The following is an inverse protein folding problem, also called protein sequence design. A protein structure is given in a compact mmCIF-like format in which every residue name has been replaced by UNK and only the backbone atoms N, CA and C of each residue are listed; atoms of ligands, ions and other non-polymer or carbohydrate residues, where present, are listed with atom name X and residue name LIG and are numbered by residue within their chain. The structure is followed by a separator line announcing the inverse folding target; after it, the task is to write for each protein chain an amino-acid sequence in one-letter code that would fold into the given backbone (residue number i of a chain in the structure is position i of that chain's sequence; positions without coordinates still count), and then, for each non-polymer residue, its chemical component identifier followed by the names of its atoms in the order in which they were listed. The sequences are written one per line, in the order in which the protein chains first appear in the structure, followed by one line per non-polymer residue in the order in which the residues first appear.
data_IF_539964826113
#
_entry.id   IF_539964826113
#
_cell.length_a   1.000
_cell.length_b   1.000
_cell.length_c   1.000
_cell.angle_alpha   90.00
_cell.angle_beta   90.00
_cell.angle_gamma   90.00
#
_symmetry.space_group_name_H-M   'P 1'
#
loop_
_entity.id
_entity.type
_entity.pdbx_description
1 polymer ?
#
# COMPACT_ATOMS: atom_id res chain seq x y z
N UNK A 1 -1.98 18.04 -18.00
CA UNK A 1 -0.96 17.80 -17.88
C UNK A 1 -1.17 16.11 -16.93
N UNK A 2 0.04 14.79 -17.14
CA UNK A 2 -0.05 13.61 -16.77
C UNK A 2 1.59 13.37 -16.49
N UNK A 3 1.71 12.46 -14.71
CA UNK A 3 3.06 12.54 -14.53
C UNK A 3 2.56 10.88 -14.18
N UNK A 4 3.28 9.71 -15.06
CA UNK A 4 3.39 8.49 -14.57
C UNK A 4 4.75 8.02 -13.36
N UNK A 5 4.50 7.29 -12.27
CA UNK A 5 6.01 6.66 -11.93
C UNK A 5 6.40 5.55 -11.86
N UNK A 6 7.44 5.28 -12.72
CA UNK A 6 8.13 4.06 -12.04
C UNK A 6 9.11 3.60 -11.50
N UNK A 7 9.52 2.53 -11.21
CA UNK A 7 10.62 2.27 -10.00
C UNK A 7 10.68 0.93 -10.58
N UNK A 8 12.36 0.37 -10.49
CA UNK A 8 12.50 -0.58 -10.70
C UNK A 8 14.12 -1.03 -9.45
N UNK A 9 14.50 -2.08 -9.45
CA UNK A 9 15.36 -2.75 -8.86
C UNK A 9 16.55 -2.12 -9.14
N UNK A 10 17.13 -1.48 -10.54
CA UNK A 10 18.18 -1.15 -10.71
C UNK A 10 19.02 0.30 -10.42
N UNK A 11 19.89 0.54 -9.80
CA UNK A 11 20.13 1.82 -9.16
C UNK A 11 19.96 2.87 -10.71
N UNK A 12 20.15 3.02 -11.67
CA UNK A 12 20.43 3.35 -13.11
C UNK A 12 19.01 3.37 -13.95
N UNK A 13 18.31 3.18 -13.33
CA UNK A 13 16.85 2.77 -14.04
C UNK A 13 16.69 3.78 -14.68
N UNK A 14 16.07 5.20 -13.85
CA UNK A 14 16.05 6.17 -14.45
C UNK A 14 17.06 6.95 -15.59
N UNK A 15 18.43 6.49 -15.92
CA UNK A 15 19.07 6.98 -16.68
C UNK A 15 19.01 6.06 -17.87
N UNK A 16 18.69 4.86 -17.57
CA UNK A 16 17.84 3.75 -18.96
C UNK A 16 17.22 4.02 -19.27
N UNK A 17 16.32 4.21 -19.39
CA UNK A 17 14.62 5.15 -19.56
C UNK A 17 15.37 6.14 -20.11
N UNK A 18 15.98 6.80 -20.03
CA UNK A 18 16.41 8.43 -20.73
C UNK A 18 16.75 7.76 -22.18
N UNK A 19 17.92 7.32 -21.73
CA UNK A 19 18.64 7.14 -22.84
C UNK A 19 18.32 6.29 -23.96
N UNK A 20 17.29 5.29 -23.66
CA UNK A 20 16.22 4.15 -24.48
C UNK A 20 15.01 5.53 -25.12
N UNK A 21 14.50 6.29 -24.37
CA UNK A 21 12.97 7.26 -25.29
C UNK A 21 14.66 8.30 -26.21
N UNK A 22 15.70 8.36 -25.63
CA UNK A 22 16.68 8.79 -27.03
C UNK A 22 17.17 7.93 -28.01
N UNK A 23 17.03 6.87 -27.86
CA UNK A 23 17.40 5.88 -28.79
C UNK A 23 16.00 5.45 -29.40
N UNK A 24 15.07 5.35 -29.03
CA UNK A 24 14.17 4.72 -29.69
C UNK A 24 12.95 6.28 -30.39
N UNK A 25 12.85 7.43 -30.11
CA UNK A 25 12.55 8.14 -30.41
C UNK A 25 13.32 9.23 -31.21
N UNK A 26 13.68 9.35 -32.70
CA UNK A 26 14.76 9.99 -33.48
C UNK A 26 14.33 11.72 -32.86
N UNK A 27 12.94 11.95 -32.63
CA UNK A 27 12.42 13.22 -32.56
C UNK A 27 12.75 13.57 -30.92
N UNK A 28 13.37 12.55 -30.21
CA UNK A 28 13.91 13.19 -28.77
C UNK A 28 15.15 14.15 -28.86
N UNK A 29 15.17 14.94 -27.74
CA UNK A 29 16.28 15.04 -27.21
C UNK A 29 16.03 15.50 -26.12
N UNK A 30 17.97 15.72 -25.54
CA UNK A 30 18.48 15.78 -24.44
C UNK A 30 18.08 17.24 -23.79
N UNK A 31 17.30 17.29 -23.22
CA UNK A 31 17.18 18.75 -22.31
C UNK A 31 17.39 18.79 -20.66
N UNK A 32 17.52 20.06 -20.22
CA UNK A 32 17.97 20.11 -18.60
C UNK A 32 16.83 20.75 -18.25
N UNK A 33 15.54 20.71 -17.48
CA UNK A 33 14.65 21.42 -16.53
C UNK A 33 14.71 21.26 -14.98
N UNK A 34 15.25 22.61 -14.50
CA UNK A 34 15.77 22.78 -13.71
C UNK A 34 16.90 21.72 -13.68
N UNK A 35 17.37 20.84 -12.38
CA UNK A 35 18.36 20.00 -12.00
C UNK A 35 17.87 18.39 -12.65
N UNK A 36 16.66 18.62 -13.53
CA UNK A 36 16.47 16.94 -14.23
C UNK A 36 16.90 17.07 -15.64
N UNK A 37 17.44 16.39 -16.01
CA UNK A 37 18.01 15.41 -17.40
C UNK A 37 16.58 15.18 -17.67
N UNK A 38 16.05 15.25 -19.03
CA UNK A 38 14.80 15.04 -19.63
C UNK A 38 15.23 14.33 -21.00
N UNK A 39 14.97 13.29 -21.77
CA UNK A 39 14.47 13.46 -22.80
C UNK A 39 13.31 13.80 -23.01
N UNK A 40 13.29 14.59 -23.73
CA UNK A 40 12.03 15.66 -24.45
C UNK A 40 11.71 15.58 -25.85
N UNK A 41 10.38 14.83 -26.21
CA UNK A 41 9.67 15.35 -27.18
C UNK A 41 8.36 16.31 -27.27
N UNK A 42 8.64 16.22 -28.75
CA UNK A 42 6.82 16.77 -29.13
C UNK A 42 6.80 16.50 -30.64
N UNK A 43 5.11 15.84 -30.29
CA UNK A 43 4.63 15.51 -31.74
C UNK A 43 3.13 16.09 -31.80
N UNK A 44 2.83 17.04 -33.05
CA UNK A 44 1.36 17.75 -33.15
C UNK A 44 0.91 16.62 -34.43
N UNK A 45 -0.30 16.56 -33.63
CA UNK A 45 -1.95 16.17 -34.13
C UNK A 45 -3.02 16.62 -34.70
N UNK A 46 -3.87 16.33 -34.81
CA UNK A 46 -5.22 16.98 -35.38
C UNK A 46 -6.10 15.84 -34.62
N UNK A 47 -7.19 16.71 -34.05
CA UNK A 47 -8.15 15.82 -33.47
C UNK A 47 -9.43 16.83 -33.89
N UNK A 48 -10.62 16.24 -34.30
CA UNK A 48 -11.75 17.15 -34.33
C UNK A 48 -11.75 18.96 -35.34
N UNK A 49 -10.69 18.59 -35.51
CA UNK A 49 -10.56 19.76 -36.96
C UNK A 49 -9.62 21.12 -35.36
N UNK A 50 -9.08 20.28 -34.86
CA UNK A 50 -7.96 21.45 -33.66
C UNK A 50 -6.69 20.70 -33.72
N UNK A 51 -5.66 21.31 -34.40
CA UNK A 51 -4.48 20.95 -34.18
C UNK A 51 -4.16 21.31 -32.34
N UNK A 52 -3.50 20.10 -31.82
CA UNK A 52 -3.14 20.05 -30.55
C UNK A 52 -1.32 19.48 -30.84
N UNK A 53 -0.54 19.84 -29.51
CA UNK A 53 0.95 19.58 -29.10
C UNK A 53 1.07 18.60 -28.22
N UNK A 54 1.60 17.31 -28.06
CA UNK A 54 1.94 16.35 -26.93
C UNK A 54 3.33 16.54 -26.76
N UNK A 55 3.52 17.18 -25.54
CA UNK A 55 5.02 16.79 -25.11
C UNK A 55 5.56 16.01 -24.37
N UNK A 56 6.28 15.61 -24.61
CA UNK A 56 6.73 14.21 -23.55
C UNK A 56 8.04 14.62 -23.46
N UNK A 57 8.12 14.01 -21.80
CA UNK A 57 9.41 14.31 -21.08
C UNK A 57 9.97 12.92 -20.48
N UNK A 58 10.71 12.17 -20.54
CA UNK A 58 11.11 11.34 -19.87
C UNK A 58 12.40 11.89 -18.65
N UNK A 59 12.35 11.58 -17.12
CA UNK A 59 13.62 11.89 -16.48
C UNK A 59 12.96 11.22 -15.49
N UNK A 60 14.36 11.22 -14.48
CA UNK A 60 13.99 10.56 -13.09
C UNK A 60 15.22 10.89 -12.55
N UNK A 61 16.07 10.23 -11.50
CA UNK A 61 16.91 9.72 -10.90
C UNK A 61 17.04 8.63 -10.27
N UNK A 62 18.32 8.07 -9.90
CA UNK A 62 18.16 6.36 -9.33
C UNK A 62 17.36 5.47 -10.15
N UNK A 63 16.39 4.88 -8.98
CA UNK A 63 15.76 3.87 -9.04
C UNK A 63 14.48 4.49 -9.40
N UNK A 64 14.00 5.42 -9.77
CA UNK A 64 12.65 5.98 -9.66
C UNK A 64 12.95 6.97 -11.37
N UNK A 65 11.99 6.53 -12.27
CA UNK A 65 11.55 6.98 -13.45
C UNK A 65 10.43 7.86 -13.61
N UNK A 66 10.56 8.95 -13.91
CA UNK A 66 9.33 9.77 -14.35
C UNK A 66 8.56 10.26 -15.82
N UNK A 67 7.22 9.58 -16.16
CA UNK A 67 7.45 10.06 -17.64
C UNK A 67 6.03 11.45 -17.68
N UNK A 68 6.32 12.58 -17.95
CA UNK A 68 5.75 13.48 -18.11
C UNK A 68 4.88 13.78 -19.17
N UNK A 69 3.47 13.98 -19.47
CA UNK A 69 2.90 14.32 -20.91
C UNK A 69 2.17 15.47 -20.68
N UNK A 70 1.65 16.80 -22.01
CA UNK A 70 0.83 18.15 -21.47
C UNK A 70 0.78 17.59 -23.00
N UNK A 71 -0.60 17.94 -22.93
CA UNK A 71 -1.15 17.96 -24.59
C UNK A 71 -1.85 19.03 -24.35
N UNK A 72 -1.55 20.31 -25.59
CA UNK A 72 -2.08 21.25 -25.48
C UNK A 72 -2.46 21.93 -26.90
N UNK A 73 -3.29 22.77 -26.96
CA UNK A 73 -3.34 23.19 -28.55
C UNK A 73 -2.31 24.24 -29.10
N UNK A 74 -2.06 23.78 -30.16
CA UNK A 74 -0.83 23.86 -31.16
C UNK A 74 -0.47 25.42 -30.88
N UNK A 75 1.07 26.02 -30.12
CA UNK A 75 1.48 27.23 -29.98
C UNK A 75 1.05 27.40 -28.32
N UNK A 76 0.72 26.30 -27.67
CA UNK A 76 0.42 27.20 -26.12
C UNK A 76 1.50 27.00 -25.74
N UNK A 77 2.14 27.49 -24.39
CA UNK A 77 3.51 27.22 -24.13
C UNK A 77 3.44 26.09 -22.87
N UNK A 78 4.39 25.00 -23.02
CA UNK A 78 4.83 23.99 -22.17
C UNK A 78 5.37 24.89 -20.77
N UNK A 79 5.98 25.87 -20.66
CA UNK A 79 6.84 26.37 -19.25
C UNK A 79 5.56 25.91 -18.08
N UNK A 80 4.66 25.85 -18.02
CA UNK A 80 3.89 25.80 -16.45
C UNK A 80 3.81 23.91 -16.20
N UNK A 81 3.83 22.95 -17.41
CA UNK A 81 4.38 21.69 -17.32
C UNK A 81 5.91 21.45 -16.98
N UNK A 82 6.93 22.50 -17.18
CA UNK A 82 8.20 22.42 -16.90
C UNK A 82 8.44 23.09 -15.15
N UNK A 83 7.31 23.75 -14.60
CA UNK A 83 7.77 24.11 -13.65
C UNK A 83 6.95 23.07 -12.88
N UNK A 84 6.20 22.71 -12.97
CA UNK A 84 5.85 21.16 -12.15
C UNK A 84 6.82 20.39 -11.99
N UNK A 85 7.71 19.85 -13.48
CA UNK A 85 8.53 18.90 -13.18
C UNK A 85 10.28 19.07 -12.30
N UNK A 86 10.21 20.85 -12.51
CA UNK A 86 11.41 21.20 -11.79
C UNK A 86 11.00 20.98 -10.32
N UNK A 87 9.93 21.11 -9.71
CA UNK A 87 9.35 20.73 -8.33
C UNK A 87 9.12 19.18 -8.06
N UNK A 88 9.27 18.26 -8.62
CA UNK A 88 9.78 17.33 -8.44
C UNK A 88 10.72 16.80 -7.89
N UNK A 89 10.68 16.29 -6.59
CA UNK A 89 11.25 15.13 -5.20
C UNK A 89 11.52 13.72 -5.38
N UNK A 90 12.66 13.07 -5.66
CA UNK A 90 12.79 11.79 -5.71
C UNK A 90 13.22 11.37 -3.95
N UNK A 91 12.55 11.46 -3.28
CA UNK A 91 12.48 10.67 -2.14
C UNK A 91 13.95 9.69 -1.93
N UNK A 92 14.98 10.02 -1.62
CA UNK A 92 16.10 8.51 -1.75
C UNK A 92 15.77 7.66 -0.21
N UNK A 93 15.96 7.18 0.30
CA UNK A 93 15.21 6.09 1.54
C UNK A 93 14.42 5.86 1.97
N UNK A 94 14.54 4.87 2.78
CA UNK A 94 13.23 4.40 3.29
C UNK A 94 12.26 5.08 3.39
N UNK A 95 11.19 5.62 2.90
CA UNK A 95 10.30 6.64 3.08
C UNK A 95 9.39 6.18 4.98
N UNK A 96 9.50 7.25 5.62
CA UNK A 96 9.38 7.24 7.03
C UNK A 96 7.85 6.64 7.42
N UNK A 97 7.46 5.58 8.13
CA UNK A 97 6.55 4.93 8.15
C UNK A 97 5.33 6.16 8.83
N UNK A 98 4.39 6.27 8.26
CA UNK A 98 3.32 7.25 8.39
C UNK A 98 1.82 6.35 8.79
N UNK A 99 1.78 6.95 9.98
CA UNK A 99 0.36 6.48 10.53
C UNK A 99 -0.71 7.61 10.64
N UNK A 100 -1.74 7.34 10.15
CA UNK A 100 -3.02 8.23 10.13
C UNK A 100 -4.26 7.88 10.51
N UNK A 101 -5.25 7.89 10.98
CA UNK A 101 -6.28 7.72 11.06
C UNK A 101 -6.85 6.76 9.76
N UNK A 102 -7.90 5.54 10.54
CA UNK A 102 -8.38 4.63 9.88
C UNK A 102 -8.81 4.90 8.37
N UNK A 103 -8.53 4.66 6.91
CA UNK A 103 -9.37 5.25 5.98
C UNK A 103 -10.23 4.01 5.80
N UNK A 104 -10.69 4.52 4.92
CA UNK A 104 -12.49 3.76 4.41
C UNK A 104 -12.13 2.32 3.70
N UNK A 105 -10.83 2.15 3.15
CA UNK A 105 -10.37 1.51 2.42
C UNK A 105 -10.16 -0.40 3.73
N UNK A 106 -9.57 0.55 4.92
CA UNK A 106 -8.67 -0.68 5.46
C UNK A 106 -10.01 -0.31 6.57
N UNK A 107 -11.10 0.39 6.95
CA UNK A 107 -12.22 -0.24 7.05
C UNK A 107 -12.93 -1.58 7.02
N UNK A 108 -13.34 -0.65 5.14
CA UNK A 108 -13.70 -2.17 4.31
C UNK A 108 -13.20 -3.77 4.12
N UNK A 109 -11.88 -3.28 4.50
CA UNK A 109 -11.18 -4.84 5.29
C UNK A 109 -11.20 -5.48 6.19
N UNK A 110 -11.66 -4.77 7.25
CA UNK A 110 -11.85 -5.05 8.72
C UNK A 110 -12.85 -5.84 8.80
N UNK A 111 -14.07 -5.01 8.16
CA UNK A 111 -15.39 -4.89 7.96
C UNK A 111 -15.71 -6.72 7.04
N UNK A 112 -14.88 -6.80 6.24
CA UNK A 112 -14.68 -7.94 5.17
C UNK A 112 -14.46 -9.31 6.18
N UNK A 113 -13.49 -8.78 6.74
CA UNK A 113 -12.64 -10.00 7.41
C UNK A 113 -13.91 -10.72 8.33
N UNK A 114 -14.79 -9.55 9.45
CA UNK A 114 -15.36 -10.07 10.32
C UNK A 114 -16.53 -10.77 9.75
N UNK A 115 -17.00 -10.28 8.58
CA UNK A 115 -18.59 -10.94 8.04
C UNK A 115 -17.55 -12.22 7.42
N UNK A 116 -16.69 -12.20 7.35
CA UNK A 116 -16.10 -13.62 6.57
C UNK A 116 -16.14 -14.50 8.33
N UNK A 117 -15.60 -14.07 9.05
CA UNK A 117 -15.03 -14.68 10.00
C UNK A 117 -16.83 -15.64 10.34
N UNK A 118 -17.14 -14.25 10.67
CA UNK A 118 -19.24 -14.07 11.44
C UNK A 118 -19.23 -15.46 10.50
N UNK A 119 -19.44 -15.41 9.25
CA UNK A 119 -20.06 -16.67 8.31
C UNK A 119 -19.34 -17.80 8.47
N UNK A 120 -18.33 -18.17 8.60
CA UNK A 120 -17.47 -18.78 9.24
C UNK A 120 -17.80 -19.73 9.74
N UNK A 121 -17.30 -19.12 11.07
CA UNK A 121 -17.92 -19.67 12.46
C UNK A 121 -19.23 -20.24 12.23
N UNK A 122 -20.56 -19.38 11.92
CA UNK A 122 -21.97 -19.96 11.90
C UNK A 122 -22.22 -20.90 10.98
N UNK A 123 -21.51 -21.21 10.08
CA UNK A 123 -21.62 -22.34 9.57
C UNK A 123 -20.63 -23.71 9.62
N UNK A 124 -20.10 -22.93 10.69
CA UNK A 124 -18.76 -24.49 10.95
C UNK A 124 -18.96 -24.74 12.44
N UNK A 125 -19.72 -23.85 13.16
CA UNK A 125 -19.60 -24.31 14.99
C UNK A 125 -21.17 -24.01 15.45
N UNK A 126 -22.08 -23.45 14.23
CA UNK A 126 -23.31 -23.43 14.58
C UNK A 126 -23.43 -21.85 16.02
N UNK A 127 -22.79 -21.19 16.16
CA UNK A 127 -22.29 -20.29 16.46
C UNK A 127 -22.39 -18.66 16.42
N UNK A 128 -22.35 -17.70 16.89
CA UNK A 128 -22.27 -16.66 16.48
C UNK A 128 -21.02 -15.51 17.35
N UNK A 129 -20.17 -14.76 16.09
CA UNK A 129 -19.33 -14.18 16.26
C UNK A 129 -20.13 -13.00 16.92
N UNK A 130 -19.12 -12.06 17.63
CA UNK A 130 -19.29 -10.67 19.02
C UNK A 130 -18.01 -10.17 18.70
N UNK A 131 -16.83 -10.57 18.29
CA UNK A 131 -15.49 -10.05 18.82
C UNK A 131 -15.47 -10.03 20.61
N UNK A 132 -16.01 -10.74 21.07
CA UNK A 132 -15.33 -10.96 22.23
C UNK A 132 -14.74 -11.91 22.79
N UNK A 133 -13.36 -11.18 24.12
CA UNK A 133 -12.50 -12.36 24.18
C UNK A 133 -12.62 -14.02 24.37
N UNK A 134 -14.15 -14.15 24.59
CA UNK A 134 -15.10 -15.62 24.37
C UNK A 134 -14.80 -16.26 23.05
N UNK A 135 -14.65 -15.40 21.91
CA UNK A 135 -14.61 -15.57 20.81
C UNK A 135 -12.65 -16.27 20.21
N UNK A 136 -12.56 -16.09 21.39
CA UNK A 136 -10.71 -16.50 20.77
C UNK A 136 -10.62 -17.75 21.05
N UNK A 137 -12.03 -18.48 21.69
CA UNK A 137 -12.13 -20.30 21.57
C UNK A 137 -12.40 -20.48 19.85
N UNK A 138 -13.68 -19.95 19.54
CA UNK A 138 -14.36 -20.09 18.31
C UNK A 138 -13.08 -19.83 17.31
N UNK A 139 -12.74 -18.78 17.29
CA UNK A 139 -11.55 -18.77 15.96
C UNK A 139 -10.19 -19.72 16.19
N UNK A 140 -9.93 -20.02 17.35
CA UNK A 140 -9.02 -21.40 17.77
C UNK A 140 -9.28 -22.56 17.16
N UNK A 141 -10.79 -23.07 16.83
CA UNK A 141 -11.51 -23.86 16.11
C UNK A 141 -11.13 -23.80 14.84
N UNK A 142 -11.11 -22.66 14.25
CA UNK A 142 -11.33 -22.36 12.67
C UNK A 142 -10.06 -22.80 12.77
N UNK A 143 -8.77 -22.39 12.99
CA UNK A 143 -7.69 -22.92 12.76
C UNK A 143 -7.23 -24.22 12.95
N UNK A 144 -7.46 -24.99 14.04
CA UNK A 144 -7.14 -26.30 14.70
C UNK A 144 -8.44 -26.91 13.56
N UNK A 145 -9.15 -26.46 12.83
CA UNK A 145 -9.93 -27.63 11.86
C UNK A 145 -9.63 -28.14 10.84
N UNK A 146 -8.25 -27.64 10.37
CA UNK A 146 -7.39 -28.42 9.38
C UNK A 146 -8.12 -28.03 8.19
N UNK A 147 -9.10 -27.26 7.94
CA UNK A 147 -9.57 -27.08 6.96
C UNK A 147 -8.61 -25.70 5.98
N UNK A 148 -8.38 -24.57 6.61
CA UNK A 148 -7.26 -23.53 6.17
C UNK A 148 -6.09 -23.99 5.66
N UNK A 149 -6.03 -23.81 4.56
CA UNK A 149 -4.59 -24.08 3.64
C UNK A 149 -3.41 -22.98 4.04
N UNK A 150 -2.66 -23.40 4.26
CA UNK A 150 -1.33 -22.58 4.78
C UNK A 150 -0.96 -21.39 3.60
N UNK A 151 -1.21 -21.86 1.87
CA UNK A 151 -0.76 -20.99 1.36
C UNK A 151 -2.29 -19.78 0.90
N UNK A 152 -3.30 -20.09 1.77
CA UNK A 152 -4.24 -19.11 1.61
C UNK A 152 -4.10 -17.86 2.16
N UNK A 153 -2.93 -16.98 1.81
CA UNK A 153 -3.02 -15.91 2.52
C UNK A 153 -3.85 -14.68 3.02
N UNK A 154 -4.92 -14.88 2.61
CA UNK A 154 -5.92 -13.76 2.44
C UNK A 154 -6.97 -14.20 3.48
N UNK A 155 -6.97 -15.90 3.88
CA UNK A 155 -7.67 -16.57 5.29
C UNK A 155 -6.77 -16.03 6.24
N UNK A 156 -5.99 -16.35 6.33
CA UNK A 156 -5.14 -16.19 7.60
C UNK A 156 -5.18 -14.54 7.99
N UNK A 157 -4.58 -13.59 6.61
CA UNK A 157 -5.02 -12.43 7.47
C UNK A 157 -6.24 -11.81 7.85
N UNK A 158 -7.52 -12.33 7.14
CA UNK A 158 -8.69 -12.37 7.46
C UNK A 158 -9.09 -12.99 9.31
N UNK A 159 -8.87 -13.85 9.76
CA UNK A 159 -8.78 -14.33 11.01
C UNK A 159 -7.62 -13.34 11.79
N UNK A 160 -6.48 -12.42 11.13
CA UNK A 160 -6.02 -11.49 11.61
C UNK A 160 -6.56 -10.34 12.27
N UNK A 161 -7.37 -9.90 11.44
CA UNK A 161 -8.03 -8.80 11.30
C UNK A 161 -8.90 -8.76 12.23
N UNK A 162 -9.64 -10.40 12.42
CA UNK A 162 -10.70 -10.92 13.44
C UNK A 162 -10.49 -11.19 14.95
N UNK A 163 -9.46 -11.25 14.54
CA UNK A 163 -8.32 -11.24 16.49
C UNK A 163 -8.19 -9.54 16.50
N UNK A 164 -7.86 -8.72 15.62
CA UNK A 164 -7.72 -7.34 16.07
C UNK A 164 -8.96 -6.71 16.15
N UNK A 165 -10.02 -7.02 15.66
CA UNK A 165 -12.04 -6.79 16.56
C UNK A 165 -11.46 -7.04 17.37
N UNK A 166 -11.49 -8.05 18.68
CA UNK A 166 -11.47 -8.76 19.94
C UNK A 166 -10.67 -7.49 20.58
N UNK A 167 -9.20 -7.69 20.41
CA UNK A 167 -8.30 -6.27 21.08
C UNK A 167 -9.16 -5.33 21.25
N UNK A 168 -9.36 -4.72 19.72
CA UNK A 168 -9.95 -3.39 19.95
C UNK A 168 -10.83 -3.08 20.99
N UNK A 169 -12.05 -4.30 20.71
CA UNK A 169 -13.24 -4.44 21.68
C UNK A 169 -13.13 -3.89 23.17
N UNK A 170 -11.77 -4.96 23.80
CA UNK A 170 -11.61 -5.33 24.83
C UNK A 170 -10.40 -4.85 25.81
N UNK A 171 -9.81 -3.63 25.26
CA UNK A 171 -8.29 -2.73 25.75
C UNK A 171 -8.87 -1.89 25.30
N UNK A 172 -9.22 -0.68 26.49
CA UNK A 172 -9.49 0.82 26.34
C UNK A 172 -8.31 1.47 25.81
N UNK A 173 -8.71 2.45 24.79
CA UNK A 173 -7.78 3.47 24.40
C UNK A 173 -7.10 2.44 23.24
N UNK A 174 -6.65 1.21 22.51
CA UNK A 174 -6.58 0.62 21.40
C UNK A 174 -7.85 1.20 20.42
N UNK A 175 -7.24 1.53 19.04
CA UNK A 175 -7.90 1.99 17.82
C UNK A 175 -7.70 1.24 16.58
N UNK A 176 -8.24 1.65 15.64
CA UNK A 176 -7.55 0.90 14.21
C UNK A 176 -7.06 2.33 13.80
N UNK A 177 -5.69 2.28 12.51
CA UNK A 177 -4.76 3.00 12.29
C UNK A 177 -4.54 2.52 10.88
N UNK A 178 -4.54 3.56 9.60
CA UNK A 178 -3.65 3.17 8.74
C UNK A 178 -2.67 3.15 9.03
N UNK A 179 -1.36 2.52 8.12
CA UNK A 179 0.38 2.49 8.07
C UNK A 179 0.28 2.69 6.95
N UNK A 180 1.26 3.02 6.58
CA UNK A 180 1.73 3.70 5.14
C UNK A 180 3.09 3.41 5.02
N UNK A 181 3.85 2.52 4.45
CA UNK A 181 5.40 2.06 5.20
C UNK A 181 5.76 1.52 3.41
N UNK A 182 6.14 2.89 3.18
CA UNK A 182 6.21 2.92 0.94
C UNK A 182 5.62 2.77 0.20
N UNK A 183 5.32 1.54 -0.55
CA UNK A 183 4.32 1.28 -1.25
C UNK A 183 3.37 0.18 -0.10
N UNK A 184 3.59 -0.05 0.89
CA UNK A 184 2.50 -1.16 1.29
C UNK A 184 1.96 -0.10 2.16
N UNK A 185 0.39 -0.12 2.08
CA UNK A 185 -0.67 0.39 3.45
C UNK A 185 -1.77 -1.18 4.02
N UNK A 186 -1.46 -0.94 5.08
CA UNK A 186 -2.25 -1.80 6.33
C UNK A 186 -2.81 -1.12 6.83
N UNK A 187 -4.13 -1.72 7.58
CA UNK A 187 -4.33 -1.77 9.00
C UNK A 187 -3.77 -1.98 9.99
N UNK A 188 -3.75 -1.63 10.78
CA UNK A 188 -3.01 -1.58 12.42
C UNK A 188 -3.81 -1.06 13.24
N UNK A 189 -3.35 -2.51 14.60
CA UNK A 189 -3.97 -1.30 16.27
C UNK A 189 -2.78 -0.55 16.70
N UNK A 190 -3.33 0.46 16.84
CA UNK A 190 -2.67 1.27 17.88
C UNK A 190 -2.60 1.79 19.09
N UNK A 191 -1.85 1.69 20.07
CA UNK A 191 -1.44 1.92 21.51
C UNK A 191 -1.00 2.95 22.15
N UNK A 192 -0.88 3.91 22.17
CA UNK A 192 0.46 4.82 22.42
C UNK A 192 1.56 4.69 21.45
N UNK A 193 2.66 4.46 21.41
CA UNK A 193 3.82 3.99 20.73
C UNK A 193 3.61 2.67 20.24
N UNK A 194 2.71 1.84 20.51
CA UNK A 194 2.40 0.40 20.32
C UNK A 194 1.76 0.26 18.96
N UNK A 195 2.69 -0.23 18.00
CA UNK A 195 1.40 -0.37 16.75
C UNK A 195 1.62 -2.01 16.52
N UNK A 196 0.62 -2.60 16.31
CA UNK A 196 0.20 -4.31 15.90
C UNK A 196 -0.37 -4.50 14.42
N UNK A 197 0.00 -5.09 13.77
CA UNK A 197 -0.51 -5.72 12.72
C UNK A 197 -1.30 -7.26 12.76
N UNK A 198 -2.52 -7.10 13.05
CA UNK A 198 -2.88 -8.88 13.58
C UNK A 198 -2.80 -9.62 12.64
N UNK A 199 -2.94 -8.70 11.41
CA UNK A 199 -3.51 -9.84 9.84
C UNK A 199 -1.94 -10.67 9.35
N UNK A 200 -0.85 -9.40 9.49
CA UNK A 200 0.83 -9.77 9.36
C UNK A 200 1.32 -11.01 10.16
N UNK A 201 0.91 -11.02 11.78
CA UNK A 201 1.20 -11.54 12.65
C UNK A 201 0.44 -13.44 12.20
N UNK A 202 -0.30 -13.28 12.31
CA UNK A 202 -1.15 -14.64 11.79
C UNK A 202 -0.63 -15.52 10.39
N UNK A 203 -0.55 -14.16 9.06
CA UNK A 203 0.24 -14.56 8.25
C UNK A 203 1.30 -15.12 8.54
N UNK A 204 2.42 -14.91 9.06
CA UNK A 204 3.70 -14.97 9.58
C UNK A 204 3.68 -15.68 9.90
N UNK A 205 2.34 -16.35 10.97
CA UNK A 205 2.94 -17.61 11.61
C UNK A 205 2.69 -19.15 10.66
N UNK A 206 1.60 -18.71 10.15
CA UNK A 206 1.06 -19.78 8.72
C UNK A 206 2.42 -20.20 8.10
N UNK A 207 2.71 -19.18 7.41
CA UNK A 207 3.92 -19.16 6.72
C UNK A 207 5.11 -19.39 7.40
N UNK A 208 5.30 -19.82 8.25
CA UNK A 208 6.41 -20.95 9.15
C UNK A 208 6.54 -21.50 9.53
N UNK A 209 5.07 -22.20 9.17
CA UNK A 209 4.25 -23.29 9.74
C UNK A 209 4.14 -23.57 10.99
N UNK A 210 4.43 -22.44 11.76
CA UNK A 210 4.60 -23.06 13.31
C UNK A 210 2.79 -22.72 14.17
N UNK A 211 2.82 -23.33 15.32
CA UNK A 211 1.29 -23.35 15.91
C UNK A 211 1.01 -22.06 16.27
N UNK A 212 -0.32 -22.27 15.69
CA UNK A 212 -1.07 -21.01 15.81
C UNK A 212 -1.87 -21.20 17.22
N UNK A 213 -1.24 -20.24 18.14
CA UNK A 213 -2.52 -20.27 19.46
C UNK A 213 -2.81 -18.26 19.77
N UNK A 214 -4.14 -18.68 19.29
CA UNK A 214 -4.79 -17.38 19.53
C UNK A 214 -4.60 -16.58 20.94
N UNK A 215 -5.07 -17.43 21.79
CA UNK A 215 -4.83 -17.29 23.52
C UNK A 215 -3.74 -16.59 23.71
N UNK A 216 -2.69 -16.70 23.35
CA UNK A 216 -0.92 -16.73 23.22
C UNK A 216 -1.12 -15.32 22.71
N UNK A 217 -1.57 -15.35 21.66
CA UNK A 217 -1.03 -14.12 20.96
C UNK A 217 -1.85 -13.07 21.50
N UNK A 218 -3.00 -13.15 21.81
CA UNK A 218 -3.80 -12.10 22.77
C UNK A 218 -3.00 -11.58 24.53
N UNK A 219 -2.64 -12.62 24.75
CA UNK A 219 -2.26 -12.46 25.66
C UNK A 219 -0.90 -11.49 26.16
N UNK A 220 0.15 -11.87 25.03
CA UNK A 220 1.10 -11.01 24.19
C UNK A 220 0.62 -9.70 24.36
N UNK A 221 0.02 -9.39 23.59
CA UNK A 221 -0.44 -7.87 22.98
C UNK A 221 -1.14 -7.23 24.29
N UNK A 222 -1.84 -7.63 25.68
CA UNK A 222 -2.86 -7.46 26.88
C UNK A 222 -0.92 -7.17 27.59
N UNK A 223 -0.42 -7.61 27.46
CA UNK A 223 0.59 -7.67 28.26
C UNK A 223 1.68 -6.23 27.64
N UNK A 224 2.07 -6.56 26.56
CA UNK A 224 2.27 -4.86 25.80
C UNK A 224 1.64 -3.64 26.28
N UNK A 225 0.11 -3.65 26.16
CA UNK A 225 -0.81 -2.95 26.42
C UNK A 225 -0.52 -2.48 27.93
N UNK A 226 -0.51 -3.25 29.23
CA UNK A 226 -0.17 -3.21 30.60
C UNK A 226 1.41 -2.40 30.62
N UNK A 227 2.13 -2.59 30.01
CA UNK A 227 3.51 -2.37 30.19
C UNK A 227 3.25 -0.85 29.67
N UNK A 228 2.55 -0.50 29.27
CA UNK A 228 2.22 1.32 28.75
C UNK A 228 0.96 2.20 29.37
N UNK A 229 0.40 1.41 30.05
CA UNK A 229 -0.34 1.78 30.72
C UNK A 229 0.07 2.48 32.53
#
# INVERSE_FOLDING_TARGET
FRISAFRDASKDYARMCIEEELKQNPTSSLIKVGEWDCAYSAETFREEGTWYTCHIWVTGKGDMCFECSLTVTKGSERTPAEAIIRSLRVRSGKEPREIIPVRVLEIGEINAAFEWVSTTIKKTLTKDFTSQEEDLEKLQKLVDGGKLKLNQRTVWENIGLALGTIVENEMDGMKWVSVIDGSREYAALQFGDLLINPAHILWSAAKSGNAIDLKKEYAKIKEEVEKRL
#
